data_IF_273409614312
#
_entry.id   IF_273409614312
#
_cell.length_a   1.000
_cell.length_b   1.000
_cell.length_c   1.000
_cell.angle_alpha   90.00
_cell.angle_beta   90.00
_cell.angle_gamma   90.00
#
_symmetry.space_group_name_H-M   'P 1'
#
loop_
_entity.id
_entity.type
_entity.pdbx_description
1 polymer ?
#
# COMPACT_ATOMS: atom_id res chain seq x y z
N UNK A 1 -1.35 7.76 10.14
CA UNK A 1 -0.97 9.00 10.27
C UNK A 1 0.08 9.61 10.62
N UNK A 2 1.16 10.16 10.15
CA UNK A 2 2.41 10.85 10.74
C UNK A 2 2.39 12.11 11.12
N UNK A 3 3.79 12.66 11.75
CA UNK A 3 4.24 13.69 12.31
C UNK A 3 5.16 14.36 11.23
N UNK A 4 5.80 15.13 10.20
CA UNK A 4 6.60 15.23 9.94
C UNK A 4 7.54 16.20 10.42
N UNK A 5 8.87 15.98 10.57
CA UNK A 5 9.39 16.92 11.21
C UNK A 5 11.04 17.67 10.58
N UNK A 6 11.09 19.12 10.49
CA UNK A 6 12.65 18.83 10.00
C UNK A 6 13.56 19.23 10.81
N UNK A 7 14.60 18.09 10.84
CA UNK A 7 15.86 18.14 11.74
C UNK A 7 16.91 19.08 10.39
N UNK A 8 17.27 20.24 11.12
CA UNK A 8 18.28 20.87 10.54
C UNK A 8 19.47 20.62 11.41
N UNK A 9 20.52 20.36 10.70
CA UNK A 9 22.07 19.83 11.13
C UNK A 9 23.23 21.13 11.23
N UNK A 10 24.22 21.27 12.06
CA UNK A 10 25.26 22.63 12.41
C UNK A 10 25.79 22.55 10.63
N UNK A 11 25.86 21.61 9.57
CA UNK A 11 26.34 22.09 8.41
C UNK A 11 25.39 22.51 7.59
N UNK A 12 24.04 22.92 7.89
CA UNK A 12 22.87 23.68 7.07
C UNK A 12 21.55 22.07 6.37
N UNK A 13 22.38 21.17 6.54
CA UNK A 13 22.07 20.13 5.82
C UNK A 13 20.31 19.72 6.41
N UNK A 14 19.21 19.94 5.42
CA UNK A 14 18.14 19.52 6.38
C UNK A 14 17.43 17.80 6.12
N UNK A 15 17.26 17.17 7.42
CA UNK A 15 16.54 15.57 7.12
C UNK A 15 14.87 16.11 7.54
N UNK A 16 14.05 14.81 6.98
CA UNK A 16 13.04 14.67 7.06
C UNK A 16 12.91 13.70 7.99
N UNK A 17 12.39 14.46 9.48
CA UNK A 17 11.97 12.67 10.36
C UNK A 17 10.46 12.59 10.40
N UNK A 18 9.81 11.20 9.44
CA UNK A 18 8.57 10.72 9.66
C UNK A 18 8.38 9.98 10.49
N UNK A 19 7.68 10.21 11.99
CA UNK A 19 7.41 9.68 12.95
C UNK A 19 5.60 9.09 12.54
N UNK A 20 5.55 7.90 12.99
CA UNK A 20 4.19 7.52 12.70
C UNK A 20 3.82 7.86 14.20
N UNK A 21 2.03 8.47 14.03
CA UNK A 21 1.31 8.14 15.44
C UNK A 21 0.63 7.22 15.98
N UNK A 22 0.38 7.23 17.10
CA UNK A 22 -0.63 6.27 17.64
C UNK A 22 -1.49 6.88 18.07
N UNK A 23 -2.77 6.25 17.30
CA UNK A 23 -4.36 6.78 17.59
C UNK A 23 -4.61 5.81 18.27
N UNK A 24 -6.41 5.62 19.01
CA UNK A 24 -7.15 4.72 19.18
C UNK A 24 -7.30 3.79 18.11
N UNK A 25 -7.11 3.95 16.84
CA UNK A 25 -7.23 2.93 15.51
C UNK A 25 -5.69 2.28 15.24
N UNK A 26 -4.98 2.50 15.97
CA UNK A 26 -3.12 1.90 15.56
C UNK A 26 -3.03 0.33 15.69
N UNK A 27 -2.78 -0.40 14.77
CA UNK A 27 -2.32 -1.72 14.85
C UNK A 27 -1.25 -2.19 16.05
N UNK A 28 -1.23 -3.30 16.66
CA UNK A 28 -0.48 -3.35 17.58
C UNK A 28 0.86 -3.84 17.21
N UNK A 29 1.64 -3.19 17.68
CA UNK A 29 3.14 -2.52 17.82
C UNK A 29 3.65 -3.56 16.93
N UNK A 30 3.86 -4.96 16.70
CA UNK A 30 4.34 -5.69 16.35
C UNK A 30 4.24 -5.45 14.22
N UNK A 31 3.47 -5.32 14.56
CA UNK A 31 2.58 -4.69 12.98
C UNK A 31 3.08 -3.19 12.69
N UNK A 32 2.71 -2.75 13.44
CA UNK A 32 3.73 -0.66 13.02
C UNK A 32 5.09 -1.09 12.87
N UNK A 33 5.69 -2.03 13.29
CA UNK A 33 7.06 -2.59 12.68
C UNK A 33 7.21 -2.82 11.64
N UNK A 34 6.86 -4.11 11.22
CA UNK A 34 6.35 -4.79 10.10
C UNK A 34 6.07 -3.84 8.92
N UNK A 35 4.86 -2.17 8.92
CA UNK A 35 4.56 -1.82 8.17
C UNK A 35 5.82 -0.70 8.04
N UNK A 36 6.51 0.01 9.17
CA UNK A 36 7.98 0.56 9.11
C UNK A 36 8.86 -0.19 8.21
N UNK A 37 9.24 -1.01 8.57
CA UNK A 37 10.33 -2.05 7.89
C UNK A 37 10.31 -1.92 6.64
N UNK A 38 9.27 -2.53 6.16
CA UNK A 38 8.84 -2.83 4.94
C UNK A 38 8.86 -1.29 3.99
N UNK A 39 8.15 -0.44 4.55
CA UNK A 39 8.46 0.88 3.83
C UNK A 39 9.72 1.33 3.99
N UNK A 40 11.14 1.16 4.64
CA UNK A 40 11.98 1.60 4.68
C UNK A 40 12.99 0.50 3.73
N UNK A 41 12.64 -0.46 3.67
CA UNK A 41 12.95 -1.22 2.18
C UNK A 41 12.44 -1.26 1.28
N UNK A 42 11.16 -0.76 1.34
CA UNK A 42 10.71 -0.08 -0.23
C UNK A 42 11.49 1.20 -0.74
N UNK A 43 11.07 2.23 -0.03
CA UNK A 43 12.22 3.27 -0.11
C UNK A 43 13.82 2.81 -0.95
N UNK A 44 14.70 2.46 -0.02
CA UNK A 44 16.19 2.05 -0.39
C UNK A 44 16.11 0.63 -1.55
N UNK A 45 15.03 0.32 -1.52
CA UNK A 45 14.89 -0.82 -3.00
C UNK A 45 14.95 -0.15 -4.26
N UNK A 46 13.79 1.34 -3.94
CA UNK A 46 13.27 2.18 -4.86
C UNK A 46 14.78 3.27 -5.89
N UNK A 47 15.27 3.85 -4.58
CA UNK A 47 16.59 4.46 -4.96
C UNK A 47 17.63 3.75 -5.54
N UNK A 48 17.94 2.68 -5.04
CA UNK A 48 18.62 1.65 -5.84
C UNK A 48 18.29 1.60 -7.38
N UNK A 49 17.31 1.33 -7.42
CA UNK A 49 16.84 0.93 -9.34
C UNK A 49 16.60 1.95 -9.37
N UNK A 50 16.76 2.76 -9.38
CA UNK A 50 17.06 4.46 -9.79
C UNK A 50 15.84 5.26 -9.77
N UNK A 51 14.65 4.75 -9.33
CA UNK A 51 13.39 5.41 -9.19
C UNK A 51 13.29 6.78 -8.15
N UNK A 52 13.45 7.46 -8.60
CA UNK A 52 13.62 8.93 -7.90
C UNK A 52 12.62 9.09 -6.80
N UNK A 53 13.46 8.44 -5.33
CA UNK A 53 12.87 8.32 -4.14
C UNK A 53 14.00 9.27 -3.08
N UNK A 54 13.78 9.77 -2.09
CA UNK A 54 14.11 9.97 -0.88
C UNK A 54 15.20 9.08 -0.53
N UNK A 55 16.75 9.63 -0.52
CA UNK A 55 17.88 8.99 0.31
C UNK A 55 17.51 8.97 1.89
N UNK A 56 17.52 7.53 2.21
CA UNK A 56 16.68 7.11 3.52
C UNK A 56 18.16 6.83 4.26
N UNK A 57 17.96 7.49 5.18
CA UNK A 57 19.25 7.71 6.41
C UNK A 57 19.32 6.48 7.65
N UNK A 58 17.80 6.27 7.99
CA UNK A 58 17.73 5.45 9.07
C UNK A 58 15.77 5.21 9.49
N UNK A 59 16.29 4.46 10.26
CA UNK A 59 14.99 4.52 10.82
C UNK A 59 14.76 3.92 12.42
N UNK A 60 13.75 4.20 13.19
CA UNK A 60 13.78 3.58 15.13
C UNK A 60 12.92 3.49 14.87
N UNK A 61 12.42 2.38 15.81
CA UNK A 61 11.52 1.61 16.35
C UNK A 61 11.33 2.18 17.74
N UNK A 62 9.79 2.03 18.26
CA UNK A 62 9.49 2.02 19.68
C UNK A 62 10.23 0.81 20.72
N UNK A 63 10.23 -0.45 20.27
CA UNK A 63 11.30 -1.09 20.79
C UNK A 63 12.41 -1.15 21.10
N UNK A 64 13.25 0.16 20.52
CA UNK A 64 14.79 0.38 20.43
C UNK A 64 15.05 0.83 21.81
N UNK A 65 15.98 1.04 21.92
CA UNK A 65 17.07 1.27 23.30
C UNK A 65 17.65 2.85 23.11
N UNK A 66 17.36 3.74 22.11
CA UNK A 66 17.74 4.59 21.56
C UNK A 66 17.10 6.19 22.26
N UNK A 67 16.14 6.11 23.00
CA UNK A 67 15.29 6.93 24.05
C UNK A 67 14.07 7.76 23.90
N UNK A 68 14.29 7.14 22.00
CA UNK A 68 13.02 8.06 21.08
C UNK A 68 11.57 7.71 21.45
N UNK A 69 11.66 6.62 21.87
CA UNK A 69 10.08 5.78 22.08
C UNK A 69 9.28 5.56 20.72
N UNK A 70 9.30 6.22 19.89
CA UNK A 70 8.59 5.87 18.62
C UNK A 70 9.00 5.63 17.46
N UNK A 71 8.39 5.09 17.00
CA UNK A 71 8.54 4.25 15.18
C UNK A 71 8.50 5.93 14.41
N UNK A 72 9.62 6.09 13.57
CA UNK A 72 10.93 7.13 12.57
C UNK A 72 11.15 5.91 11.71
N UNK A 73 11.44 7.31 10.52
CA UNK A 73 12.04 7.48 9.70
C UNK A 73 12.89 8.30 9.24
N UNK A 74 14.41 8.40 9.24
CA UNK A 74 14.98 9.76 8.96
C UNK A 74 15.31 9.75 7.85
N UNK A 75 15.02 10.69 6.73
CA UNK A 75 15.52 10.62 5.31
C UNK A 75 15.77 11.78 4.62
N UNK A 76 16.36 12.03 3.65
CA UNK A 76 16.46 13.94 2.86
C UNK A 76 15.17 14.21 2.72
N UNK A 77 15.14 15.70 2.82
CA UNK A 77 14.27 16.62 2.79
C UNK A 77 14.80 16.77 1.19
N UNK A 78 13.41 16.24 0.11
CA UNK A 78 12.92 16.71 -1.40
C UNK A 78 13.24 18.19 -1.38
N UNK A 79 13.60 18.70 -1.92
CA UNK A 79 13.71 20.44 -2.75
C UNK A 79 12.53 20.42 -3.49
N UNK A 80 11.23 20.12 -3.27
CA UNK A 80 9.96 19.68 -4.54
C UNK A 80 8.75 20.73 -4.05
N UNK A 81 8.33 21.06 -4.84
CA UNK A 81 6.77 21.39 -4.88
C UNK A 81 5.98 20.40 -5.12
N UNK A 82 4.64 20.77 -4.58
CA UNK A 82 3.38 19.60 -4.87
C UNK A 82 3.45 19.71 -6.13
N UNK A 83 2.95 18.96 -7.06
CA UNK A 83 2.48 19.02 -8.29
C UNK A 83 1.27 19.62 -8.74
N UNK A 84 1.12 20.68 -8.90
CA UNK A 84 -0.24 21.29 -9.21
C UNK A 84 -0.27 21.45 -10.91
N UNK A 85 -1.16 20.40 -10.94
CA UNK A 85 -1.15 19.98 -12.75
C UNK A 85 -1.21 21.42 -13.42
N UNK A 86 -2.74 21.42 -13.01
CA UNK A 86 -3.37 22.77 -13.39
C UNK A 86 -3.05 24.03 -14.24
N UNK A 87 -1.93 24.26 -13.49
CA UNK A 87 -1.25 25.33 -13.51
C UNK A 87 0.08 25.25 -14.42
N UNK A 88 0.24 24.11 -14.56
CA UNK A 88 1.68 23.52 -15.72
C UNK A 88 1.11 23.87 -17.00
N UNK A 89 1.79 24.89 -18.06
CA UNK A 89 2.38 24.53 -19.11
C UNK A 89 2.34 23.35 -20.44
N UNK A 90 2.01 23.27 -21.66
CA UNK A 90 2.23 21.94 -22.13
C UNK A 90 3.31 21.44 -22.15
N UNK A 91 4.26 21.84 -22.19
CA UNK A 91 5.85 20.92 -21.69
C UNK A 91 6.09 20.58 -20.88
N UNK A 92 5.61 21.58 -19.67
CA UNK A 92 5.91 20.81 -18.13
C UNK A 92 5.15 19.62 -18.14
N UNK A 93 3.70 19.51 -18.55
CA UNK A 93 3.09 18.64 -18.25
C UNK A 93 3.46 17.16 -19.26
N UNK A 94 4.07 17.33 -20.35
CA UNK A 94 5.17 16.25 -21.08
C UNK A 94 6.03 15.61 -20.37
N UNK A 95 6.93 16.88 -19.90
CA UNK A 95 7.93 16.24 -18.85
C UNK A 95 7.40 15.53 -17.77
N UNK A 96 6.57 15.77 -16.96
CA UNK A 96 6.31 15.07 -16.25
C UNK A 96 5.47 13.72 -16.62
N UNK A 97 5.04 13.87 -17.55
CA UNK A 97 4.19 12.84 -18.26
C UNK A 97 5.35 11.48 -18.77
N UNK A 98 6.31 12.42 -19.16
CA UNK A 98 7.72 11.75 -19.81
C UNK A 98 8.26 10.13 -18.34
N UNK A 99 8.97 11.65 -17.00
CA UNK A 99 8.73 10.63 -16.10
C UNK A 99 8.11 9.35 -15.47
N UNK A 100 7.17 10.08 -15.16
CA UNK A 100 5.99 9.16 -14.68
C UNK A 100 6.39 8.08 -15.52
N UNK A 101 6.27 8.23 -17.10
CA UNK A 101 6.23 6.92 -17.64
C UNK A 101 7.37 6.27 -17.43
N UNK A 102 8.93 6.77 -17.41
CA UNK A 102 10.29 6.14 -17.20
C UNK A 102 9.84 5.86 -15.92
N UNK A 103 9.53 6.14 -15.00
CA UNK A 103 9.49 5.05 -14.04
C UNK A 103 8.52 3.92 -13.88
N UNK A 104 7.42 3.83 -14.54
CA UNK A 104 6.76 2.86 -14.86
C UNK A 104 6.98 2.11 -15.22
N UNK A 105 8.22 1.88 -16.81
CA UNK A 105 8.95 0.92 -16.84
C UNK A 105 10.25 0.59 -16.50
N UNK A 106 10.88 1.72 -15.68
CA UNK A 106 11.29 0.88 -14.51
C UNK A 106 11.33 -0.04 -13.04
N UNK A 107 10.30 0.10 -13.12
CA UNK A 107 9.11 -0.59 -12.04
C UNK A 107 8.99 -2.20 -13.25
N UNK A 108 8.61 -2.22 -13.81
CA UNK A 108 8.06 -3.48 -14.79
C UNK A 108 9.50 -4.59 -15.19
N UNK A 109 10.18 -3.77 -15.56
CA UNK A 109 11.66 -4.04 -15.64
C UNK A 109 12.01 -5.02 -14.41
N UNK A 110 11.99 -4.65 -13.11
CA UNK A 110 11.98 -4.84 -11.87
C UNK A 110 10.64 -5.65 -11.26
N UNK A 111 10.63 -6.63 -11.66
CA UNK A 111 9.36 -7.27 -11.40
C UNK A 111 9.82 -8.44 -10.74
N UNK A 112 8.80 -8.83 -9.74
CA UNK A 112 9.34 -9.70 -8.25
C UNK A 112 8.33 -11.84 -8.74
N UNK A 113 9.41 -12.24 -8.13
CA UNK A 113 8.24 -13.62 -8.48
C UNK A 113 6.78 -13.85 -7.80
N UNK A 114 7.47 -13.37 -6.51
CA UNK A 114 6.17 -13.25 -5.59
C UNK A 114 5.78 -11.94 -5.43
N UNK A 115 4.28 -12.13 -4.60
CA UNK A 115 3.61 -10.89 -4.37
C UNK A 115 3.23 -11.03 -2.35
N UNK A 116 3.75 -9.61 -2.10
CA UNK A 116 3.49 -9.03 -0.83
C UNK A 116 4.49 -7.98 -0.83
N UNK A 117 4.95 -7.88 0.31
CA UNK A 117 5.59 -6.42 0.48
C UNK A 117 7.11 -6.42 0.48
N UNK A 118 7.78 -5.45 0.19
CA UNK A 118 9.33 -5.80 0.13
C UNK A 118 9.92 -5.77 1.90
N UNK A 119 10.52 -6.68 1.98
CA UNK A 119 10.72 -6.26 3.66
C UNK A 119 12.57 -6.80 3.62
N UNK A 120 13.12 -6.66 2.76
CA UNK A 120 14.54 -6.37 2.63
C UNK A 120 15.38 -5.25 1.56
N UNK A 121 15.81 -4.51 1.87
CA UNK A 121 15.82 -3.52 1.29
C UNK A 121 16.85 -3.94 -0.53
N UNK A 122 17.14 -5.31 -0.43
CA UNK A 122 17.82 -5.84 -1.57
C UNK A 122 16.50 -6.39 -2.43
N UNK A 123 15.36 -6.28 -2.22
CA UNK A 123 14.50 -6.41 -2.92
C UNK A 123 13.74 -7.96 -2.56
N UNK A 124 14.01 -8.55 -1.13
CA UNK A 124 13.05 -9.67 -1.19
C UNK A 124 11.92 -9.32 -1.08
N UNK A 125 10.61 -10.43 -1.52
CA UNK A 125 9.13 -10.36 -0.97
C UNK A 125 8.79 -10.76 0.56
N UNK A 126 8.40 -10.31 1.38
CA UNK A 126 7.97 -11.02 2.54
C UNK A 126 5.64 -10.91 2.70
N UNK A 127 5.55 -11.18 3.52
CA UNK A 127 4.10 -11.48 3.58
C UNK A 127 4.07 -9.50 3.84
N UNK A 128 2.76 -9.69 3.56
CA UNK A 128 1.84 -8.23 3.11
C UNK A 128 2.31 -7.52 4.20
N UNK A 129 2.75 -5.97 4.43
CA UNK A 129 2.50 -5.11 5.40
C UNK A 129 0.85 -4.04 5.21
N UNK A 130 0.00 -4.63 5.45
CA UNK A 130 -1.42 -4.26 5.59
C UNK A 130 -1.69 -4.34 7.08
N UNK A 131 -2.93 -3.39 7.53
CA UNK A 131 -3.59 -2.90 8.58
C UNK A 131 -4.45 -4.15 9.05
N UNK A 132 -4.99 -4.77 7.77
CA UNK A 132 -6.55 -5.60 8.11
C UNK A 132 -6.59 -7.24 8.37
N UNK A 133 -5.26 -7.38 8.98
CA UNK A 133 -5.06 -9.02 8.86
C UNK A 133 -4.56 -9.03 10.22
N UNK A 134 -5.32 -9.19 10.96
CA UNK A 134 -5.28 -9.91 12.19
C UNK A 134 -6.18 -10.93 12.85
N UNK A 135 -5.57 -11.99 12.60
CA UNK A 135 -6.43 -12.91 13.85
C UNK A 135 -5.61 -12.74 15.18
N UNK A 136 -5.92 -11.98 16.36
CA UNK A 136 -5.78 -11.54 17.53
C UNK A 136 -5.73 -13.11 18.35
N UNK A 137 -5.03 -14.29 17.45
CA UNK A 137 -4.70 -15.61 18.19
C UNK A 137 -3.81 -15.37 19.85
N UNK A 138 -4.30 -15.90 20.73
CA UNK A 138 -3.98 -15.93 21.97
C UNK A 138 -2.16 -16.18 21.97
N UNK A 139 -1.96 -16.53 21.09
CA UNK A 139 -0.37 -16.96 20.49
C UNK A 139 0.81 -15.41 20.79
N UNK A 140 0.53 -14.09 20.20
CA UNK A 140 0.48 -12.94 20.11
C UNK A 140 1.75 -12.96 19.04
N UNK A 141 1.21 -14.41 18.05
CA UNK A 141 1.84 -14.06 16.69
C UNK A 141 1.02 -13.73 15.96
N UNK A 142 1.89 -12.93 14.90
CA UNK A 142 1.37 -12.25 13.97
C UNK A 142 1.08 -13.28 12.77
N UNK A 143 -0.41 -14.04 11.81
CA UNK A 143 -0.95 -14.40 11.21
C UNK A 143 -0.62 -13.61 10.06
N UNK A 144 0.98 -13.57 9.33
CA UNK A 144 0.81 -12.72 8.37
C UNK A 144 0.22 -12.92 7.05
N UNK A 145 -0.15 -12.30 5.71
CA UNK A 145 -0.84 -13.00 5.05
C UNK A 145 0.35 -12.92 3.39
N UNK A 146 0.58 -13.83 2.99
CA UNK A 146 1.68 -14.54 1.92
C UNK A 146 3.08 -14.42 2.59
N UNK A 147 3.92 -14.33 1.44
CA UNK A 147 4.24 -14.00 -0.02
C UNK A 147 3.57 -14.87 -0.65
N UNK A 148 2.99 -14.89 -1.69
CA UNK A 148 2.55 -15.58 -2.73
C UNK A 148 3.10 -15.86 -4.19
N UNK A 149 2.98 -17.21 -4.76
CA UNK A 149 3.70 -16.97 -5.67
C UNK A 149 2.69 -16.82 -7.32
N UNK A 150 1.44 -16.75 -6.82
CA UNK A 150 0.70 -16.59 -8.14
C UNK A 150 -0.56 -15.68 -7.65
N UNK A 151 -0.79 -14.99 -8.65
CA UNK A 151 -2.85 -14.35 -8.04
C UNK A 151 -3.87 -14.76 -7.46
N UNK A 152 -3.66 -15.77 -8.06
CA UNK A 152 -5.33 -17.23 -7.53
C UNK A 152 -4.83 -17.18 -6.00
N UNK A 153 -3.40 -17.75 -5.68
CA UNK A 153 -3.05 -18.04 -4.13
C UNK A 153 -3.36 -16.75 -3.60
N UNK A 154 -2.92 -15.82 -3.39
CA UNK A 154 -3.05 -14.44 -3.30
C UNK A 154 -4.82 -14.15 -2.74
N UNK A 155 -5.63 -13.84 -4.04
CA UNK A 155 -7.06 -14.08 -4.32
C UNK A 155 -7.69 -15.13 -3.08
N UNK A 156 -7.26 -16.00 -3.03
CA UNK A 156 -8.04 -17.32 -2.72
C UNK A 156 -7.48 -16.87 -1.14
N UNK A 157 -6.40 -16.69 -1.08
CA UNK A 157 -6.10 -16.35 0.47
C UNK A 157 -6.61 -15.27 1.40
N UNK A 158 -6.79 -14.00 0.13
CA UNK A 158 -7.25 -12.96 0.88
C UNK A 158 -8.41 -12.80 1.35
N UNK A 159 -9.28 -13.45 0.16
CA UNK A 159 -10.67 -13.65 0.53
C UNK A 159 -11.24 -14.51 1.64
N UNK A 160 -10.62 -15.44 1.75
CA UNK A 160 -10.59 -16.73 2.86
C UNK A 160 -10.49 -15.96 4.33
N UNK A 161 -9.84 -14.91 4.15
CA UNK A 161 -9.27 -14.18 5.24
C UNK A 161 -10.53 -13.23 5.78
N UNK A 162 -10.97 -12.26 4.79
CA UNK A 162 -11.93 -11.07 4.75
C UNK A 162 -13.22 -12.22 5.32
N UNK A 163 -13.18 -13.77 4.68
CA UNK A 163 -14.33 -14.29 5.52
C UNK A 163 -14.80 -15.15 6.88
N UNK A 164 -12.90 -14.98 7.29
CA UNK A 164 -13.13 -15.53 8.45
C UNK A 164 -12.97 -14.17 9.82
N UNK A 165 -12.41 -13.22 9.13
CA UNK A 165 -13.14 -12.15 10.31
C UNK A 165 -14.25 -11.82 10.18
N UNK A 166 -15.23 -11.60 9.05
CA UNK A 166 -16.28 -11.73 9.06
C UNK A 166 -17.13 -12.83 10.10
N UNK A 167 -16.86 -13.81 10.11
CA UNK A 167 -17.49 -14.77 11.06
C UNK A 167 -17.08 -15.03 12.35
N UNK A 168 -16.05 -13.92 12.58
CA UNK A 168 -15.51 -13.80 13.50
C UNK A 168 -16.27 -12.44 14.40
N UNK A 169 -16.26 -11.91 13.99
CA UNK A 169 -17.40 -10.34 13.92
C UNK A 169 -15.94 -9.55 14.32
N UNK A 170 -14.81 -9.94 14.05
CA UNK A 170 -14.14 -8.66 13.54
C UNK A 170 -13.83 -7.55 12.59
N UNK A 171 -15.10 -7.69 11.48
CA UNK A 171 -14.84 -7.27 10.61
C UNK A 171 -16.49 -7.17 10.03
N UNK A 172 -16.55 -5.89 9.53
CA UNK A 172 -18.57 -6.07 8.63
C UNK A 172 -19.90 -6.23 9.74
N UNK A 173 -19.12 -5.60 11.09
CA UNK A 173 -20.22 -5.96 12.23
C UNK A 173 -21.52 -5.28 11.87
N UNK A 174 -21.29 -4.21 11.63
CA UNK A 174 -22.89 -3.20 11.27
C UNK A 174 -23.71 -4.12 9.74
N UNK A 175 -22.99 -4.79 9.17
CA UNK A 175 -23.93 -5.98 8.20
C UNK A 175 -22.88 -7.46 7.61
N UNK A 176 -23.19 -8.37 8.84
CA UNK A 176 -21.94 -9.27 8.60
C UNK A 176 -22.55 -10.32 7.29
N UNK A 177 -24.06 -10.25 7.26
CA UNK A 177 -24.43 -11.12 6.60
C UNK A 177 -24.08 -10.51 4.84
N UNK A 178 -24.19 -9.07 4.60
CA UNK A 178 -24.10 -9.09 3.31
C UNK A 178 -22.82 -8.80 3.15
N UNK A 179 -22.16 -8.74 3.89
CA UNK A 179 -20.65 -8.62 3.73
C UNK A 179 -19.69 -9.84 3.68
N UNK A 180 -20.52 -10.99 4.33
CA UNK A 180 -20.08 -12.54 4.02
C UNK A 180 -20.53 -12.67 2.41
N UNK A 181 -21.78 -12.35 2.05
CA UNK A 181 -22.28 -13.08 0.95
C UNK A 181 -21.42 -12.25 -0.34
N UNK A 182 -21.23 -10.98 -0.69
CA UNK A 182 -20.60 -10.20 -1.29
C UNK A 182 -18.89 -10.61 -1.25
N UNK A 183 -17.79 -11.47 -0.04
CA UNK A 183 -16.76 -11.95 -0.17
C UNK A 183 -17.23 -13.43 -0.71
N UNK A 184 -17.70 -14.45 -0.55
CA UNK A 184 -18.13 -15.52 -0.74
C UNK A 184 -18.69 -15.70 -2.40
N UNK A 185 -19.62 -14.51 -3.30
CA UNK A 185 -19.92 -14.43 -4.08
C UNK A 185 -18.42 -14.14 -5.17
N UNK A 186 -17.71 -13.14 -4.17
CA UNK A 186 -16.48 -12.96 -5.18
C UNK A 186 -15.42 -13.69 -5.59
N UNK A 187 -15.16 -15.14 -4.25
CA UNK A 187 -14.84 -16.39 -4.20
C UNK A 187 -15.14 -17.26 -5.31
N UNK A 188 -16.59 -17.43 -5.77
CA UNK A 188 -16.90 -18.18 -6.45
C UNK A 188 -16.99 -17.38 -8.40
N UNK A 189 -16.86 -15.89 -8.21
CA UNK A 189 -17.26 -15.32 -9.33
C UNK A 189 -15.26 -15.03 -10.06
N UNK A 190 -14.63 -14.39 -9.13
CA UNK A 190 -13.29 -14.25 -9.93
C UNK A 190 -12.68 -15.24 -10.98
N UNK A 191 -12.50 -16.51 -10.27
CA UNK A 191 -11.94 -17.52 -11.47
C UNK A 191 -12.63 -17.45 -12.89
N UNK A 192 -13.87 -16.56 -12.94
CA UNK A 192 -14.81 -17.06 -14.39
C UNK A 192 -14.50 -15.37 -15.02
N UNK A 193 -14.01 -14.67 -13.86
CA UNK A 193 -13.78 -13.34 -14.81
C UNK A 193 -12.13 -13.17 -15.10
N UNK A 194 -11.32 -13.77 -14.43
CA UNK A 194 -9.83 -13.45 -14.55
C UNK A 194 -9.35 -14.31 -15.71
N UNK A 195 -8.83 -13.82 -16.64
CA UNK A 195 -7.84 -15.56 -17.41
C UNK A 195 -7.15 -15.92 -17.08
N UNK A 196 -7.15 -17.43 -17.34
CA UNK A 196 -6.47 -19.02 -16.74
C UNK A 196 -4.83 -18.23 -16.69
N UNK A 197 -4.22 -17.23 -18.00
CA UNK A 197 -2.64 -16.72 -17.51
C UNK A 197 -2.48 -15.44 -16.37
N UNK A 198 -3.17 -14.81 -16.26
CA UNK A 198 -3.14 -13.98 -15.43
C UNK A 198 -3.41 -14.33 -13.63
N UNK A 199 -3.76 -15.06 -13.94
CA UNK A 199 -4.74 -15.81 -12.67
C UNK A 199 -3.24 -16.81 -12.42
N UNK A 200 -1.97 -17.17 -13.11
CA UNK A 200 -1.00 -18.16 -12.87
C UNK A 200 0.01 -17.28 -13.27
N UNK A 201 0.26 -16.22 -13.21
CA UNK A 201 1.27 -15.29 -12.90
C UNK A 201 1.60 -15.08 -12.01
N UNK A 202 3.16 -15.49 -12.38
CA UNK A 202 4.31 -15.48 -11.35
C UNK A 202 5.02 -14.34 -11.88
N UNK A 203 4.60 -13.09 -11.88
CA UNK A 203 5.26 -11.89 -12.10
C UNK A 203 4.39 -11.11 -11.79
N UNK A 204 4.96 -10.17 -10.57
CA UNK A 204 4.32 -8.72 -10.02
C UNK A 204 5.02 -7.55 -9.83
N UNK A 205 4.70 -6.84 -10.43
CA UNK A 205 5.40 -5.50 -10.31
C UNK A 205 5.07 -4.78 -8.74
N UNK A 206 5.77 -3.81 -8.30
CA UNK A 206 5.00 -3.10 -7.27
C UNK A 206 4.51 -2.24 -7.73
N UNK A 207 3.45 -1.74 -7.22
CA UNK A 207 2.19 -0.75 -7.10
C UNK A 207 2.12 -0.04 -5.90
N UNK A 208 1.68 1.43 -6.00
CA UNK A 208 1.20 1.92 -4.80
C UNK A 208 -0.47 1.48 -4.11
N UNK A 209 -0.19 1.35 -2.82
CA UNK A 209 -1.87 0.95 -1.91
C UNK A 209 -2.83 1.49 -2.28
N UNK A 210 -3.08 3.19 -2.69
CA UNK A 210 -4.05 3.73 -3.55
C UNK A 210 -3.84 3.81 -4.81
N UNK A 211 -3.57 3.06 -5.48
CA UNK A 211 -4.03 2.74 -7.32
C UNK A 211 -5.51 2.80 -7.45
N UNK A 212 -6.32 3.54 -7.38
CA UNK A 212 -7.62 3.21 -7.65
C UNK A 212 -7.58 3.91 -9.66
N UNK A 213 -6.38 4.11 -10.52
CA UNK A 213 -6.40 4.17 -11.70
C UNK A 213 -6.42 2.39 -13.34
N UNK A 214 -6.97 2.81 -13.25
CA UNK A 214 -6.72 1.88 -14.67
C UNK A 214 -5.76 2.03 -15.97
N UNK A 215 -4.69 1.58 -16.06
CA UNK A 215 -5.51 0.07 -17.43
C UNK A 215 -4.32 -0.90 -17.37
N UNK A 216 -4.61 -2.19 -18.00
CA UNK A 216 -3.46 -3.02 -18.46
C UNK A 216 -2.28 -3.52 -18.14
N UNK A 217 -2.11 -4.08 -17.34
CA UNK A 217 -1.92 -5.91 -17.72
C UNK A 217 -3.00 -6.66 -16.59
N UNK A 218 -3.70 -7.75 -17.12
CA UNK A 218 -4.53 -9.06 -16.70
C UNK A 218 -5.00 -8.86 -15.22
N UNK A 219 -6.02 -8.48 -15.76
CA UNK A 219 -7.50 -8.60 -15.11
C UNK A 219 -8.10 -7.37 -14.11
N UNK A 220 -9.16 -7.01 -14.96
CA UNK A 220 -10.40 -6.24 -14.58
C UNK A 220 -10.34 -6.15 -12.73
N UNK A 221 -10.37 -5.02 -12.38
CA UNK A 221 -11.12 -4.14 -10.83
C UNK A 221 -12.33 -5.00 -10.52
N UNK A 222 -11.85 -5.96 -9.44
CA UNK A 222 -12.41 -6.60 -8.20
C UNK A 222 -12.16 -5.27 -6.93
N UNK A 223 -10.55 -4.07 -6.83
CA UNK A 223 -10.29 -3.53 -6.02
C UNK A 223 -11.00 -2.31 -5.77
N UNK A 224 -11.58 -1.81 -7.37
CA UNK A 224 -12.32 -0.68 -6.88
C UNK A 224 -14.23 -0.64 -6.81
N UNK A 225 -14.33 -2.15 -6.23
CA UNK A 225 -15.56 -2.61 -5.21
C UNK A 225 -15.31 -2.25 -3.53
N UNK A 226 -14.04 -2.68 -3.52
CA UNK A 226 -13.47 -2.82 -1.78
C UNK A 226 -13.32 -0.92 -0.86
N UNK A 227 -13.24 -0.30 -2.28
CA UNK A 227 -12.75 1.00 -1.67
C UNK A 227 -13.95 2.01 -1.23
N UNK A 228 -15.39 1.48 -1.29
CA UNK A 228 -16.49 1.66 -0.42
C UNK A 228 -17.36 1.22 0.61
N UNK A 229 -16.71 0.29 1.11
CA UNK A 229 -17.53 -0.64 2.24
C UNK A 229 -16.98 -0.51 3.26
N UNK A 230 -16.88 0.56 3.95
CA UNK A 230 -16.67 0.99 5.43
C UNK A 230 -15.93 2.51 5.51
N UNK A 231 -16.75 3.01 5.05
CA UNK A 231 -16.51 4.79 5.50
C UNK A 231 -18.24 5.20 5.55
N UNK A 232 -18.48 5.16 6.88
CA UNK A 232 -19.90 5.47 7.19
C UNK A 232 -19.92 7.20 7.08
N UNK A 233 -20.79 6.96 6.44
CA UNK A 233 -22.19 8.87 5.50
C UNK A 233 -21.45 9.93 5.89
N UNK A 234 -21.31 10.67 4.94
CA UNK A 234 -21.33 12.00 4.51
C UNK A 234 -20.85 12.55 3.24
N UNK A 235 -22.06 13.13 2.91
CA UNK A 235 -22.11 13.90 1.81
C UNK A 235 -23.09 13.76 0.86
N UNK A 236 -24.27 14.37 0.70
CA UNK A 236 -25.29 15.18 -0.01
C UNK A 236 -24.69 16.17 -0.62
N UNK A 237 -25.42 16.22 -1.52
CA UNK A 237 -26.55 16.92 -2.59
C UNK A 237 -26.21 16.51 -4.25
N UNK A 238 -27.03 16.64 -4.65
CA UNK A 238 -27.46 17.10 -6.15
C UNK A 238 -26.54 17.32 -7.04
N UNK A 239 -27.20 17.03 -8.32
CA UNK A 239 -27.41 17.60 -9.60
C UNK A 239 -26.22 18.92 -10.61
N UNK A 240 -25.80 18.33 -11.55
CA UNK A 240 -26.32 18.37 -13.01
C UNK A 240 -25.61 17.79 -14.11
N UNK A 241 -25.79 16.92 -14.84
CA UNK A 241 -26.94 16.85 -16.47
C UNK A 241 -25.38 18.35 -16.79
N UNK A 242 -24.48 17.74 -17.90
CA UNK A 242 -25.32 17.96 -19.33
C UNK A 242 -23.80 17.89 -20.30
N UNK A 243 -24.26 17.19 -20.99
CA UNK A 243 -23.25 17.38 -22.58
C UNK A 243 -22.96 18.74 -23.37
N UNK A 244 -21.76 18.00 -24.03
CA UNK A 244 -21.27 19.15 -25.40
C UNK A 244 -20.00 20.28 -24.84
N UNK A 245 -18.55 19.90 -25.21
CA UNK A 245 -18.71 19.34 -26.55
C UNK A 245 -17.07 18.25 -26.81
#
# INVERSE_FOLDING_TARGET
MNVHLDILFDDNVVWLARIQRTTAVTPPPAVQNHILLSEFATLVYLNRIGVPTPTVHGYGLTADSNGVNVNYILMEKLQASPLEWYDLGSDQRYRVLHQLANIFITLDRHSFRQTGSIIQPHGSIGAFADRVIFEPNYSQKLDLLGPFTSLRQHLDHTINCHLRLIESSQWGVDDPVTSYLIYRTLLDTYPRILPAESMNSEIFCLRHQDDKGATYSSTTNLMSLASSIGSGQKLLRHHSRLLRL
#
